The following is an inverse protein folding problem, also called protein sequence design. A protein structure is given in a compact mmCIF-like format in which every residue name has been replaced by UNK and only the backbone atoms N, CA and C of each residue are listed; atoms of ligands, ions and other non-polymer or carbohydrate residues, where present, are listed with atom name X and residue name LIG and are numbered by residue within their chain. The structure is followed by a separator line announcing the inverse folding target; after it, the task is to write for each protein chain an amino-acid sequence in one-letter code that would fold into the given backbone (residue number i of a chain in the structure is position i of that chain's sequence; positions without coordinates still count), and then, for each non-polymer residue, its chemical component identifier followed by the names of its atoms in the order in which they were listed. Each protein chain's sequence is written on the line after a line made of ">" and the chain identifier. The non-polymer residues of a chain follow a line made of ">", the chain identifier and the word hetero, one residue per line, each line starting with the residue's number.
data_IF_111601253054
#
_entry.id   IF_111601253054
#
_cell.length_a   1.000
_cell.length_b   1.000
_cell.length_c   1.000
_cell.angle_alpha   90.00
_cell.angle_beta   90.00
_cell.angle_gamma   90.00
#
_symmetry.space_group_name_H-M   'P 1'
#
loop_
_entity.id
_entity.type
_entity.pdbx_description
1 polymer ?
#
# COMPACT_ATOMS: atom_id res chain seq x y z
N UNK A 1 -2.86 17.17 -1.31
CA UNK A 1 -2.58 18.60 -1.24
C UNK A 1 -1.44 18.15 -2.30
N UNK A 2 -1.37 19.10 -3.22
CA UNK A 2 -0.38 19.08 -4.47
C UNK A 2 0.48 20.58 -4.55
N UNK A 3 1.85 20.60 -4.32
CA UNK A 3 3.30 20.91 -4.51
C UNK A 3 4.12 20.51 -5.46
N UNK A 4 4.80 21.58 -6.19
CA UNK A 4 5.36 21.54 -7.75
C UNK A 4 6.67 22.32 -7.25
N UNK A 5 7.49 21.44 -7.27
CA UNK A 5 9.19 22.22 -7.24
C UNK A 5 9.81 21.79 -8.29
N UNK A 6 10.65 23.17 -8.67
CA UNK A 6 11.86 22.91 -9.53
C UNK A 6 13.00 22.68 -9.35
N UNK A 7 13.57 21.35 -9.70
CA UNK A 7 15.26 21.05 -9.25
C UNK A 7 16.04 20.75 -10.44
N UNK A 8 16.91 20.67 -10.84
CA UNK A 8 18.14 20.97 -11.91
C UNK A 8 17.23 20.04 -12.60
N UNK A 9 16.54 21.47 -13.74
CA UNK A 9 16.16 21.43 -14.73
C UNK A 9 14.80 19.73 -14.62
N UNK A 10 14.38 19.60 -13.57
CA UNK A 10 13.10 18.21 -13.27
C UNK A 10 11.70 19.18 -12.69
N UNK A 11 10.89 18.78 -12.94
CA UNK A 11 9.70 18.97 -12.24
C UNK A 11 9.30 18.15 -10.92
N UNK A 12 8.95 18.35 -9.66
CA UNK A 12 8.83 17.19 -9.18
C UNK A 12 7.36 17.76 -8.18
N UNK A 13 6.43 16.53 -8.75
CA UNK A 13 4.98 16.55 -8.12
C UNK A 13 4.61 16.07 -6.80
N UNK A 14 4.95 16.76 -5.77
CA UNK A 14 4.56 16.01 -4.60
C UNK A 14 3.40 16.08 -4.15
N UNK A 15 2.97 14.86 -4.25
CA UNK A 15 1.34 14.55 -3.33
C UNK A 15 1.20 14.05 -2.18
N UNK A 16 0.48 15.12 -1.07
CA UNK A 16 0.42 14.78 0.37
C UNK A 16 -0.55 14.01 0.71
N UNK A 17 -0.57 12.92 0.94
CA UNK A 17 -1.57 11.79 1.15
C UNK A 17 -1.81 11.66 3.30
N UNK A 18 -2.87 11.29 2.84
CA UNK A 18 -3.67 11.17 4.28
C UNK A 18 -3.99 9.72 4.52
N UNK A 19 -2.76 9.10 5.45
CA UNK A 19 -3.19 7.35 5.91
C UNK A 19 -4.26 7.35 6.35
N UNK A 20 -5.30 6.54 5.17
CA UNK A 20 -6.51 5.69 5.40
C UNK A 20 -7.43 6.98 4.74
N UNK A 21 -7.11 7.49 3.75
CA UNK A 21 -8.65 8.36 2.86
C UNK A 21 -8.56 7.94 1.60
N UNK A 22 -9.75 8.09 1.00
CA UNK A 22 -10.43 7.84 -0.18
C UNK A 22 -9.72 9.31 -0.75
N UNK A 23 -10.02 10.09 -0.40
CA UNK A 23 -9.35 11.31 -1.50
C UNK A 23 -8.08 11.31 -1.74
N UNK A 24 -7.25 10.77 -0.95
CA UNK A 24 -5.75 10.41 -0.76
C UNK A 24 -5.48 9.57 -2.24
N UNK A 25 -6.01 8.49 -2.20
CA UNK A 25 -6.22 7.43 -3.26
C UNK A 25 -6.50 7.64 -4.66
N UNK A 26 -7.88 8.60 -4.91
CA UNK A 26 -8.56 8.92 -5.85
C UNK A 26 -7.64 10.12 -6.49
N UNK A 27 -6.83 11.12 -5.75
CA UNK A 27 -5.85 12.30 -5.73
C UNK A 27 -4.69 11.70 -6.20
N UNK A 28 -3.96 10.85 -5.63
CA UNK A 28 -2.87 9.70 -6.45
C UNK A 28 -3.31 9.60 -7.70
N UNK A 29 -4.43 8.69 -7.67
CA UNK A 29 -4.54 8.39 -9.49
C UNK A 29 -4.83 9.09 -10.06
N UNK A 30 -5.59 10.06 -9.86
CA UNK A 30 -6.17 11.27 -10.95
C UNK A 30 -5.04 11.90 -11.39
N UNK A 31 -3.97 12.05 -10.22
CA UNK A 31 -2.93 12.97 -10.59
C UNK A 31 -1.78 12.63 -11.48
N UNK A 32 -1.27 11.05 -11.35
CA UNK A 32 -0.36 10.18 -11.81
C UNK A 32 -0.83 10.15 -13.76
N UNK A 33 -2.71 9.68 -13.51
CA UNK A 33 -3.49 9.86 -14.85
C UNK A 33 -2.99 10.76 -15.53
N UNK A 34 -3.25 12.05 -14.96
CA UNK A 34 -3.31 13.30 -15.69
C UNK A 34 -1.83 13.56 -16.44
N UNK A 35 -0.82 13.77 -15.52
CA UNK A 35 0.48 14.07 -15.80
C UNK A 35 1.26 13.35 -16.12
N UNK A 36 1.01 11.89 -16.35
CA UNK A 36 2.00 11.25 -16.56
C UNK A 36 3.44 11.20 -16.67
N UNK A 37 4.19 10.99 -15.11
CA UNK A 37 5.34 11.56 -15.18
C UNK A 37 6.33 10.49 -15.90
N UNK A 38 7.31 10.49 -15.73
CA UNK A 38 8.59 9.86 -16.15
C UNK A 38 9.18 9.06 -15.23
N UNK A 39 8.42 8.94 -14.19
CA UNK A 39 8.97 8.16 -12.87
C UNK A 39 8.06 8.16 -11.77
N UNK A 40 7.23 7.70 -10.47
CA UNK A 40 6.86 7.73 -9.37
C UNK A 40 7.19 7.12 -8.17
N UNK A 41 7.52 7.77 -7.51
CA UNK A 41 8.20 7.86 -6.08
C UNK A 41 6.95 7.57 -5.22
N UNK A 42 7.12 6.56 -4.05
CA UNK A 42 6.25 5.91 -3.07
C UNK A 42 7.16 6.17 -2.23
N UNK A 43 6.93 6.80 -0.83
CA UNK A 43 7.32 6.67 0.59
C UNK A 43 7.20 5.46 1.50
N UNK A 44 7.98 4.20 0.41
CA UNK A 44 8.17 3.18 1.20
C UNK A 44 9.29 2.80 1.05
N UNK A 45 10.04 1.54 2.23
CA UNK A 45 11.37 1.20 2.11
C UNK A 45 11.04 0.25 1.75
N UNK A 46 12.34 -1.11 0.93
CA UNK A 46 12.29 -2.21 -0.12
C UNK A 46 11.40 -3.12 0.76
N UNK A 47 11.25 -3.31 2.19
CA UNK A 47 10.75 -4.29 2.78
C UNK A 47 9.22 -4.60 3.04
N UNK A 48 8.61 -2.97 3.14
CA UNK A 48 7.02 -2.59 2.98
C UNK A 48 6.83 -2.37 1.59
N UNK A 49 7.70 -2.39 0.51
CA UNK A 49 7.37 -2.12 -0.82
C UNK A 49 6.92 -4.12 -1.13
N UNK A 50 7.72 -4.66 -0.43
CA UNK A 50 7.57 -6.58 -0.98
C UNK A 50 6.23 -6.99 -0.21
N UNK A 51 6.20 -6.22 0.81
CA UNK A 51 4.76 -6.87 1.39
C UNK A 51 3.70 -6.32 0.77
N UNK A 52 3.49 -4.95 0.74
CA UNK A 52 2.69 -4.53 -0.23
C UNK A 52 2.18 -5.05 -1.63
N UNK A 53 3.69 -5.40 -2.41
CA UNK A 53 2.88 -5.64 -3.67
C UNK A 53 2.87 -7.42 -3.62
N UNK A 54 3.26 -7.83 -2.44
CA UNK A 54 3.29 -9.56 -2.34
C UNK A 54 2.33 -10.29 -1.17
N UNK A 55 1.18 -9.25 -1.35
CA UNK A 55 0.13 -10.25 -0.40
C UNK A 55 -0.10 -11.72 -0.02
N UNK A 56 0.42 -12.41 -0.70
CA UNK A 56 0.26 -14.09 -0.67
C UNK A 56 1.34 -14.89 0.44
N UNK A 57 2.81 -13.79 0.23
CA UNK A 57 4.03 -14.18 1.14
C UNK A 57 3.28 -14.32 2.59
N UNK A 58 2.59 -13.57 3.19
CA UNK A 58 1.93 -13.79 4.84
C UNK A 58 1.63 -15.05 4.94
N UNK A 59 0.32 -15.74 3.58
CA UNK A 59 0.12 -16.70 4.06
C UNK A 59 0.64 -18.05 4.41
N UNK A 60 1.96 -18.05 3.49
CA UNK A 60 2.83 -19.56 3.83
C UNK A 60 3.89 -19.97 4.68
N UNK A 61 4.10 -18.47 5.62
CA UNK A 61 5.67 -19.08 6.42
C UNK A 61 5.19 -19.68 7.67
N UNK A 62 4.23 -20.05 8.52
CA UNK A 62 4.32 -20.36 9.64
C UNK A 62 3.16 -21.15 10.51
N UNK A 63 1.95 -21.57 9.56
CA UNK A 63 0.69 -21.88 9.94
C UNK A 63 1.18 -24.05 10.09
N UNK A 64 2.32 -24.44 9.44
CA UNK A 64 2.55 -25.72 9.99
C UNK A 64 3.45 -25.75 11.32
N UNK A 65 4.34 -24.41 11.65
CA UNK A 65 5.24 -24.56 12.66
C UNK A 65 4.50 -24.05 13.56
N UNK A 66 3.65 -23.29 13.88
CA UNK A 66 2.55 -23.12 14.80
C UNK A 66 1.92 -24.15 15.38
N UNK A 67 1.27 -24.86 13.95
CA UNK A 67 0.55 -26.52 14.64
C UNK A 67 1.82 -27.53 15.37
N UNK A 68 3.03 -27.46 14.86
CA UNK A 68 4.21 -28.11 15.61
C UNK A 68 4.38 -28.03 16.70
N UNK A 69 4.05 -26.76 16.89
CA UNK A 69 4.03 -26.10 18.56
C UNK A 69 3.13 -26.22 19.49
N UNK A 70 2.13 -26.53 19.20
CA UNK A 70 0.59 -26.59 20.10
C UNK A 70 0.25 -25.05 20.72
N UNK A 71 0.59 -24.44 19.85
CA UNK A 71 -0.04 -22.94 19.76
C UNK A 71 -0.90 -22.57 18.91
N UNK A 72 -2.01 -23.59 18.71
CA UNK A 72 -3.67 -23.37 17.48
C UNK A 72 -4.05 -22.75 18.14
N UNK A 73 -4.39 -22.70 19.31
CA UNK A 73 -5.57 -21.88 20.11
C UNK A 73 -5.01 -19.59 20.13
N UNK A 74 -3.36 -20.05 20.39
CA UNK A 74 -3.09 -18.19 20.31
C UNK A 74 -2.93 -17.86 18.51
N UNK A 75 -2.80 -18.77 17.48
CA UNK A 75 -3.26 -18.79 16.08
C UNK A 75 -4.95 -18.50 16.02
N UNK A 76 -5.55 -19.13 16.63
CA UNK A 76 -7.19 -19.22 16.06
C UNK A 76 -7.37 -17.38 16.85
N UNK A 77 -7.09 -17.16 18.05
CA UNK A 77 -6.98 -15.71 18.84
C UNK A 77 -6.58 -14.80 17.83
N UNK A 78 -5.13 -14.87 17.31
CA UNK A 78 -4.79 -14.03 16.21
C UNK A 78 -5.68 -13.81 14.78
N UNK A 79 -6.01 -15.05 14.35
CA UNK A 79 -6.79 -14.84 12.92
C UNK A 79 -8.21 -14.11 12.92
N UNK A 80 -8.75 -14.72 14.81
CA UNK A 80 -10.03 -14.02 14.74
C UNK A 80 -10.03 -12.29 14.53
N UNK A 81 -8.84 -12.00 15.32
CA UNK A 81 -8.09 -10.68 15.30
C UNK A 81 -8.08 -10.10 14.02
N UNK A 82 -7.35 -10.77 13.37
CA UNK A 82 -7.04 -10.15 12.11
C UNK A 82 -8.12 -9.92 11.36
N UNK A 83 -9.35 -10.42 11.24
CA UNK A 83 -10.37 -10.98 10.40
C UNK A 83 -11.09 -9.48 11.16
N UNK A 84 -11.35 -9.07 11.96
CA UNK A 84 -11.66 -8.19 13.21
C UNK A 84 -10.53 -7.37 12.45
N UNK A 85 -9.86 -7.01 12.61
CA UNK A 85 -9.35 -5.79 12.38
C UNK A 85 -9.46 -5.33 10.63
N UNK A 86 -9.51 -6.64 9.94
CA UNK A 86 -10.23 -6.56 8.52
C UNK A 86 -10.93 -5.68 7.97
N UNK A 87 -12.50 -6.19 9.03
CA UNK A 87 -13.56 -5.75 9.37
C UNK A 87 -13.90 -4.47 9.60
N UNK A 88 -13.04 -3.74 10.62
CA UNK A 88 -12.74 -2.56 11.08
C UNK A 88 -12.08 -1.81 9.86
N UNK A 89 -11.12 -1.97 8.70
CA UNK A 89 -10.76 -1.57 7.65
C UNK A 89 -11.85 -1.01 6.93
N UNK A 90 -12.70 -2.39 6.50
CA UNK A 90 -13.62 -2.56 5.41
C UNK A 90 -14.84 -1.42 6.21
N UNK A 91 -15.09 -1.14 6.92
CA UNK A 91 -16.10 -0.11 7.54
C UNK A 91 -15.46 1.11 7.05
N UNK A 92 -14.49 1.27 7.32
CA UNK A 92 -13.47 2.66 6.65
C UNK A 92 -13.38 2.44 5.06
N UNK A 93 -13.50 1.30 4.56
CA UNK A 93 -13.29 1.06 2.95
C UNK A 93 -12.18 1.39 2.37
N UNK A 94 -10.55 1.37 3.31
CA UNK A 94 -9.27 2.09 2.62
C UNK A 94 -8.48 1.01 3.78
N UNK A 95 -7.79 0.53 2.64
CA UNK A 95 -6.62 -0.29 4.01
C UNK A 95 -5.27 0.51 4.27
N UNK A 96 -4.77 0.90 5.06
CA UNK A 96 -3.22 1.23 5.35
C UNK A 96 -2.37 1.82 3.80
N UNK A 97 -2.28 2.35 3.25
CA UNK A 97 -1.08 2.44 2.37
C UNK A 97 -1.95 1.92 1.20
N UNK A 98 -3.15 2.16 1.00
CA UNK A 98 -3.98 2.29 0.08
C UNK A 98 -3.67 2.84 -0.71
N UNK A 99 -3.49 4.48 -0.64
CA UNK A 99 -2.57 5.14 -1.56
C UNK A 99 -1.34 4.93 -2.35
N UNK A 100 -0.62 4.28 -1.50
CA UNK A 100 0.92 3.66 -1.73
C UNK A 100 1.14 3.15 -2.92
N UNK A 101 -0.26 1.95 -3.15
CA UNK A 101 -0.77 0.70 -3.41
C UNK A 101 -1.32 1.23 -4.62
N UNK A 102 -2.57 2.02 -4.89
CA UNK A 102 -2.88 2.74 -6.14
C UNK A 102 -1.97 3.34 -6.88
N UNK A 103 -0.47 4.16 -6.26
CA UNK A 103 0.29 4.96 -6.97
C UNK A 103 1.56 3.84 -7.59
N UNK A 104 1.31 2.74 -7.35
CA UNK A 104 1.82 1.61 -7.76
C UNK A 104 1.25 0.61 -8.92
N UNK A 105 0.05 0.76 -8.85
CA UNK A 105 -1.05 0.10 -9.57
C UNK A 105 -0.63 0.71 -11.01
N UNK A 106 -1.48 2.13 -11.02
CA UNK A 106 -1.51 3.26 -11.99
C UNK A 106 -0.15 3.66 -12.49
N UNK A 107 0.75 3.46 -11.73
CA UNK A 107 1.98 3.26 -12.81
C UNK A 107 2.51 2.56 -13.56
N UNK A 108 2.13 0.79 -12.77
CA UNK A 108 2.35 -0.49 -13.52
C UNK A 108 1.57 -0.56 -14.98
N UNK A 109 -0.08 0.49 -14.41
CA UNK A 109 -0.70 0.35 -15.76
C UNK A 109 -0.11 1.54 -16.91
N UNK A 110 0.76 2.31 -16.47
CA UNK A 110 0.52 3.07 -17.24
C UNK A 110 1.89 3.03 -18.20
N UNK A 111 2.92 1.46 -17.82
CA UNK A 111 4.08 1.18 -17.84
C UNK A 111 5.33 2.40 -17.55
N UNK A 112 4.54 3.18 -16.57
CA UNK A 112 6.00 4.02 -15.78
C UNK A 112 6.60 3.41 -14.74
N UNK A 113 8.31 3.60 -14.61
CA UNK A 113 8.39 3.01 -13.35
C UNK A 113 8.28 3.72 -11.93
N UNK A 114 8.94 2.82 -11.11
CA UNK A 114 8.73 3.34 -9.68
C UNK A 114 10.04 3.08 -8.93
#
# INVERSE_FOLDING_TARGET
>A
MIERLIKNNKEIILIGTAHISKESVDEVKSTIEAEKPDVVCVELCKQRYEILNDKEKWKQTDITKIIKEGKTALFLVNLILSNFQRRLGEDVGILPGAEMTEAMNVAKNLNIPI
#
